data_IF_703003192437
#
_entry.id   IF_703003192437
#
_cell.length_a   1.000
_cell.length_b   1.000
_cell.length_c   1.000
_cell.angle_alpha   90.00
_cell.angle_beta   90.00
_cell.angle_gamma   90.00
#
_symmetry.space_group_name_H-M   'P 1'
#
loop_
_entity.id
_entity.type
_entity.pdbx_description
1 polymer ?
#
# COMPACT_ATOMS: atom_id res chain seq x y z
N UNK A 1 -7.46 -16.38 -15.87
CA UNK A 1 -8.05 -15.71 -14.72
C UNK A 1 -9.57 -16.82 -14.45
N UNK A 2 -9.62 -16.74 -13.61
CA UNK A 2 -11.14 -17.80 -13.73
C UNK A 2 -11.87 -16.75 -12.81
N UNK A 3 -12.88 -17.06 -13.19
CA UNK A 3 -13.96 -15.99 -12.77
C UNK A 3 -13.77 -14.62 -13.04
N UNK A 4 -13.68 -14.40 -14.13
CA UNK A 4 -13.23 -12.93 -14.79
C UNK A 4 -14.77 -12.46 -14.59
N UNK A 5 -15.92 -12.94 -14.93
CA UNK A 5 -17.48 -12.16 -15.25
C UNK A 5 -17.75 -11.79 -13.93
N UNK A 6 -17.10 -12.43 -13.01
CA UNK A 6 -16.80 -11.82 -11.37
C UNK A 6 -16.51 -10.34 -11.29
N UNK A 7 -17.24 -9.71 -9.96
CA UNK A 7 -16.60 -8.49 -9.44
C UNK A 7 -15.67 -8.37 -9.28
N UNK A 8 -14.74 -9.48 -8.39
CA UNK A 8 -12.84 -9.46 -8.60
C UNK A 8 -12.47 -10.01 -9.89
N UNK A 9 -12.87 -11.06 -10.18
CA UNK A 9 -11.91 -11.26 -11.40
C UNK A 9 -12.53 -10.57 -12.90
N UNK A 10 -13.14 -9.68 -12.74
CA UNK A 10 -13.63 -8.32 -13.70
C UNK A 10 -12.34 -7.60 -13.64
N UNK A 11 -12.40 -6.69 -11.91
CA UNK A 11 -11.42 -6.09 -11.60
C UNK A 11 -10.00 -5.84 -11.93
N UNK A 12 -9.07 -7.24 -11.84
CA UNK A 12 -8.28 -7.51 -11.69
C UNK A 12 -8.02 -7.62 -13.01
N UNK A 13 -9.15 -8.16 -14.17
CA UNK A 13 -8.81 -8.15 -15.86
C UNK A 13 -8.98 -7.47 -16.16
N UNK A 14 -9.44 -6.00 -15.82
CA UNK A 14 -9.07 -4.60 -16.58
C UNK A 14 -8.22 -3.85 -16.18
N UNK A 15 -7.72 -3.91 -14.98
CA UNK A 15 -6.06 -3.19 -14.16
C UNK A 15 -5.28 -4.30 -15.06
N UNK A 16 -5.42 -5.01 -15.24
CA UNK A 16 -4.32 -5.95 -15.80
C UNK A 16 -3.89 -6.02 -17.55
N UNK A 17 -5.12 -5.62 -18.03
CA UNK A 17 -5.75 -4.96 -19.05
C UNK A 17 -5.11 -3.25 -19.70
N UNK A 18 -4.97 -2.54 -18.62
CA UNK A 18 -4.18 -1.37 -18.52
C UNK A 18 -3.34 -1.37 -18.84
N UNK A 19 -2.25 -2.36 -19.10
CA UNK A 19 -0.83 -2.37 -18.81
C UNK A 19 -0.53 -3.11 -20.27
N UNK A 20 0.43 -2.47 -20.92
CA UNK A 20 0.83 -3.23 -22.29
C UNK A 20 1.82 -4.40 -22.24
N UNK A 21 1.48 -5.33 -23.07
CA UNK A 21 2.04 -6.47 -23.46
C UNK A 21 1.63 -7.60 -22.43
N UNK A 22 0.54 -7.53 -22.29
CA UNK A 22 -0.07 -8.67 -21.37
C UNK A 22 -1.32 -9.56 -22.20
N UNK A 23 -1.17 -10.68 -22.54
CA UNK A 23 -2.22 -11.12 -23.04
C UNK A 23 -3.10 -11.90 -22.07
N UNK A 24 -4.91 -11.62 -21.31
CA UNK A 24 -5.75 -12.24 -20.86
C UNK A 24 -6.69 -13.55 -21.47
N UNK A 25 -6.44 -14.15 -20.53
CA UNK A 25 -7.48 -15.53 -20.89
C UNK A 25 -8.53 -15.77 -19.84
N UNK A 26 -9.80 -15.49 -20.07
CA UNK A 26 -10.50 -15.45 -19.11
C UNK A 26 -11.79 -16.44 -18.94
N UNK A 27 -11.78 -17.23 -17.78
CA UNK A 27 -12.68 -18.60 -18.36
C UNK A 27 -14.21 -17.84 -18.03
N UNK A 28 -15.23 -18.40 -18.93
CA UNK A 28 -16.81 -18.48 -18.82
C UNK A 28 -17.00 -20.09 -18.76
N UNK A 29 -18.42 -19.76 -17.91
CA UNK A 29 -18.83 -21.31 -18.01
C UNK A 29 -20.40 -21.50 -18.70
N UNK A 30 -20.99 -20.70 -19.68
CA UNK A 30 -21.91 -20.00 -20.22
C UNK A 30 -21.91 -19.44 -21.12
N UNK A 31 -22.51 -19.90 -22.48
CA UNK A 31 -22.54 -18.76 -23.63
C UNK A 31 -21.99 -17.18 -23.58
N UNK A 32 -21.21 -17.29 -24.83
CA UNK A 32 -20.00 -16.55 -25.44
C UNK A 32 -20.34 -15.14 -25.83
N UNK A 33 -21.72 -15.40 -26.37
CA UNK A 33 -22.94 -14.03 -26.45
C UNK A 33 -22.82 -12.63 -26.18
N UNK A 34 -23.24 -13.11 -24.69
CA UNK A 34 -23.24 -11.59 -24.55
C UNK A 34 -22.27 -10.82 -23.46
N UNK A 35 -21.42 -11.85 -23.18
CA UNK A 35 -20.08 -11.62 -22.55
C UNK A 35 -18.68 -10.36 -23.38
N UNK A 36 -18.96 -11.09 -24.67
CA UNK A 36 -17.78 -10.03 -25.71
C UNK A 36 -18.64 -8.99 -25.86
N UNK A 37 -19.60 -8.29 -25.09
CA UNK A 37 -19.38 -6.54 -25.00
C UNK A 37 -19.34 -6.35 -23.99
N UNK A 38 -19.03 -7.07 -23.20
CA UNK A 38 -18.20 -6.01 -21.58
C UNK A 38 -17.01 -5.40 -22.03
N UNK A 39 -16.07 -6.43 -22.60
CA UNK A 39 -14.68 -6.12 -23.01
C UNK A 39 -13.66 -5.84 -23.97
N UNK A 40 -13.71 -4.45 -24.08
CA UNK A 40 -12.93 -3.43 -25.23
C UNK A 40 -11.92 -3.72 -25.49
N UNK A 41 -11.49 -4.75 -24.99
CA UNK A 41 -9.70 -5.08 -25.28
C UNK A 41 -9.66 -6.32 -26.46
N UNK A 42 -8.67 -5.46 -27.58
CA UNK A 42 -8.54 -7.15 -28.07
C UNK A 42 -7.43 -8.21 -27.40
N UNK A 43 -6.60 -7.79 -26.30
CA UNK A 43 -5.88 -8.58 -25.36
C UNK A 43 -6.30 -9.67 -24.31
N UNK A 44 -7.96 -9.63 -24.69
CA UNK A 44 -8.92 -10.73 -23.99
C UNK A 44 -9.77 -11.53 -24.42
N UNK A 45 -9.17 -12.94 -24.24
CA UNK A 45 -9.70 -13.75 -24.76
C UNK A 45 -10.59 -14.92 -23.27
N UNK A 46 -11.87 -14.98 -23.71
CA UNK A 46 -12.67 -15.68 -23.44
C UNK A 46 -12.73 -17.02 -23.71
N UNK A 47 -12.59 -18.22 -22.98
CA UNK A 47 -12.03 -19.48 -23.11
C UNK A 47 -13.39 -20.39 -22.55
N UNK A 48 -13.73 -21.37 -22.37
CA UNK A 48 -14.66 -22.23 -21.81
C UNK A 48 -13.88 -22.46 -20.23
N UNK A 49 -14.73 -22.37 -19.40
CA UNK A 49 -14.05 -23.39 -18.24
C UNK A 49 -13.71 -24.82 -18.32
N UNK A 50 -14.21 -25.63 -19.15
CA UNK A 50 -13.79 -26.44 -19.05
C UNK A 50 -12.56 -27.18 -19.60
N UNK A 51 -11.68 -26.18 -20.56
CA UNK A 51 -10.96 -26.18 -21.18
C UNK A 51 -9.80 -25.40 -20.56
N UNK A 52 -9.73 -25.02 -19.11
CA UNK A 52 -9.11 -23.95 -18.60
C UNK A 52 -7.65 -24.54 -18.03
N UNK A 53 -7.45 -26.36 -17.74
CA UNK A 53 -6.09 -26.93 -17.84
C UNK A 53 -5.32 -26.50 -19.22
N UNK A 54 -5.70 -26.45 -20.38
CA UNK A 54 -4.97 -26.55 -21.16
C UNK A 54 -4.70 -25.21 -21.20
N UNK A 55 -4.95 -23.99 -21.20
CA UNK A 55 -4.27 -22.73 -20.69
C UNK A 55 -3.39 -22.45 -20.11
N UNK A 56 -3.53 -23.58 -18.68
CA UNK A 56 -2.67 -23.23 -17.90
C UNK A 56 -1.44 -23.63 -18.40
N UNK A 57 -0.76 -24.67 -19.13
CA UNK A 57 0.37 -24.99 -19.77
C UNK A 57 1.07 -23.43 -20.04
N UNK A 58 0.72 -22.92 -20.72
CA UNK A 58 0.71 -21.88 -21.38
C UNK A 58 0.99 -20.66 -20.64
N UNK A 59 0.42 -20.60 -19.18
CA UNK A 59 0.13 -19.37 -19.16
C UNK A 59 1.14 -18.88 -17.67
N UNK A 60 1.95 -17.99 -17.74
CA UNK A 60 3.29 -17.60 -16.97
C UNK A 60 1.73 -16.93 -15.14
N UNK A 61 0.59 -16.79 -15.31
CA UNK A 61 0.07 -16.26 -13.98
C UNK A 61 -1.27 -16.65 -14.42
N UNK A 62 -1.97 -17.56 -13.20
CA UNK A 62 -3.17 -18.18 -13.01
C UNK A 62 -3.79 -17.47 -12.27
N UNK A 63 -4.97 -16.83 -12.25
CA UNK A 63 -5.37 -16.36 -10.72
C UNK A 63 -6.96 -16.88 -10.76
N UNK A 64 -7.07 -17.20 -9.34
CA UNK A 64 -8.52 -17.34 -9.61
C UNK A 64 -9.28 -17.03 -8.35
N UNK A 65 -10.59 -16.05 -8.87
CA UNK A 65 -11.39 -15.10 -8.37
C UNK A 65 -12.82 -15.90 -8.46
N UNK A 66 -13.06 -16.85 -8.14
CA UNK A 66 -14.43 -17.50 -8.39
C UNK A 66 -15.33 -17.85 -7.18
N UNK A 67 -16.29 -18.19 -6.96
CA UNK A 67 -16.95 -18.49 -5.58
C UNK A 67 -17.60 -19.84 -5.53
N UNK A 68 -16.88 -20.22 -6.20
CA UNK A 68 -16.79 -22.23 -6.26
C UNK A 68 -16.62 -22.53 -4.80
N UNK A 69 -17.60 -23.33 -4.16
CA UNK A 69 -17.33 -24.12 -2.80
C UNK A 69 -16.27 -25.14 -3.34
N UNK A 70 -15.91 -25.42 -3.99
CA UNK A 70 -15.00 -26.99 -4.22
C UNK A 70 -13.72 -26.18 -5.00
N UNK A 71 -12.67 -27.07 -4.85
CA UNK A 71 -11.85 -26.52 -6.03
C UNK A 71 -12.05 -26.58 -7.20
N UNK A 72 -11.01 -25.41 -7.63
CA UNK A 72 -11.46 -25.03 -9.53
C UNK A 72 -10.29 -25.41 -10.10
N UNK A 73 -9.08 -25.86 -9.70
CA UNK A 73 -8.18 -26.31 -10.07
C UNK A 73 -7.45 -27.03 -8.48
N UNK A 74 -7.24 -28.86 -9.45
CA UNK A 74 -6.67 -29.31 -8.69
C UNK A 74 -5.39 -29.80 -9.03
N UNK A 75 -4.42 -30.01 -8.37
CA UNK A 75 -2.96 -30.61 -8.42
C UNK A 75 -3.02 -32.07 -8.93
N UNK A 76 -3.84 -32.86 -9.09
CA UNK A 76 -3.35 -34.50 -9.88
C UNK A 76 -3.70 -34.15 -11.35
N UNK A 77 -4.63 -33.06 -11.39
CA UNK A 77 -5.15 -32.54 -13.26
C UNK A 77 -4.01 -32.29 -13.73
N UNK A 78 -3.47 -31.22 -12.98
CA UNK A 78 -2.40 -30.14 -12.94
C UNK A 78 -0.51 -30.86 -13.18
N UNK A 79 -0.85 -31.80 -12.92
CA UNK A 79 0.62 -32.80 -13.06
C UNK A 79 0.67 -33.91 -14.24
N UNK A 80 -0.82 -34.06 -14.32
CA UNK A 80 -1.04 -35.15 -15.85
C UNK A 80 -1.05 -33.30 -16.97
N UNK A 81 -1.16 -32.61 -16.93
CA UNK A 81 -1.00 -31.18 -17.88
C UNK A 81 0.37 -30.43 -18.14
N UNK A 82 1.05 -30.50 -17.19
CA UNK A 82 2.41 -29.66 -17.26
C UNK A 82 3.58 -30.62 -17.23
N UNK A 83 3.75 -30.54 -18.60
CA UNK A 83 5.16 -30.63 -19.56
C UNK A 83 6.11 -30.49 -19.25
N UNK A 84 6.51 -29.15 -18.98
CA UNK A 84 7.71 -28.26 -18.95
C UNK A 84 7.69 -27.66 -17.66
N UNK A 85 8.78 -27.36 -17.26
CA UNK A 85 9.07 -27.02 -15.71
C UNK A 85 9.66 -25.32 -15.78
N UNK A 86 8.57 -24.82 -16.88
CA UNK A 86 8.09 -23.59 -16.44
C UNK A 86 7.52 -22.84 -14.91
N UNK A 87 8.47 -21.73 -15.06
CA UNK A 87 7.99 -21.17 -13.28
C UNK A 87 6.52 -20.05 -13.51
N UNK A 88 5.75 -21.05 -12.83
CA UNK A 88 4.59 -20.35 -13.15
C UNK A 88 3.97 -20.02 -11.60
N UNK A 89 3.25 -18.69 -11.43
CA UNK A 89 2.44 -18.26 -10.39
C UNK A 89 0.49 -18.58 -10.14
N UNK A 90 0.56 -18.99 -9.27
CA UNK A 90 -0.81 -19.43 -9.07
C UNK A 90 -1.09 -18.37 -7.57
N UNK A 91 -2.53 -17.43 -7.56
CA UNK A 91 -2.66 -16.49 -7.00
C UNK A 91 -4.32 -16.88 -7.11
N UNK A 92 -4.59 -17.54 -5.61
CA UNK A 92 -5.72 -17.71 -5.12
C UNK A 92 -6.37 -16.49 -4.29
N UNK A 93 -7.55 -15.87 -5.00
CA UNK A 93 -8.32 -14.63 -4.26
C UNK A 93 -9.76 -14.96 -4.06
N UNK A 94 -10.04 -16.51 -3.76
CA UNK A 94 -11.59 -16.58 -3.95
C UNK A 94 -11.62 -16.85 -1.96
N UNK A 95 -12.79 -17.32 -1.96
CA UNK A 95 -13.38 -17.24 -0.52
C UNK A 95 -14.46 -18.01 -0.77
N UNK A 96 -14.91 -19.37 0.11
CA UNK A 96 -13.29 -20.08 0.49
C UNK A 96 -12.42 -20.43 -0.62
N UNK A 97 -11.22 -20.62 -0.15
CA UNK A 97 -10.02 -20.81 -1.44
C UNK A 97 -10.73 -21.91 -2.59
N UNK A 98 -10.34 -21.85 -3.51
CA UNK A 98 -10.64 -22.69 -5.22
C UNK A 98 -9.59 -23.40 -5.53
N UNK A 99 -7.88 -23.23 -5.05
CA UNK A 99 -7.02 -23.75 -5.96
C UNK A 99 -6.65 -25.14 -4.50
N UNK A 100 -6.04 -25.82 -4.76
CA UNK A 100 -5.62 -26.83 -4.04
C UNK A 100 -4.18 -26.67 -3.92
N UNK A 101 -4.37 -26.95 -1.89
CA UNK A 101 -3.18 -26.45 -2.07
C UNK A 101 -1.49 -26.66 -2.39
N UNK A 102 -1.89 -27.82 -2.54
CA UNK A 102 -0.88 -29.28 -2.90
C UNK A 102 -0.15 -28.57 -4.25
N UNK A 103 -0.85 -27.63 -4.95
CA UNK A 103 -0.37 -27.17 -6.43
C UNK A 103 1.09 -26.63 -5.51
N UNK A 104 1.33 -25.83 -4.86
CA UNK A 104 2.28 -25.14 -3.95
C UNK A 104 3.37 -26.28 -4.09
N UNK A 105 3.25 -27.68 -4.09
CA UNK A 105 4.19 -28.41 -3.77
C UNK A 105 4.96 -29.04 -5.60
N UNK A 106 4.35 -28.71 -6.36
CA UNK A 106 4.74 -28.43 -8.00
C UNK A 106 6.01 -28.44 -8.35
N UNK A 107 7.12 -28.63 -8.81
CA UNK A 107 8.03 -28.02 -9.02
C UNK A 107 7.79 -26.68 -9.88
N UNK A 108 8.37 -25.89 -9.92
CA UNK A 108 8.63 -24.80 -10.67
C UNK A 108 6.67 -23.67 -10.29
N UNK A 109 6.20 -24.12 -9.67
CA UNK A 109 5.02 -23.19 -9.12
C UNK A 109 5.00 -22.71 -7.75
N UNK A 110 4.49 -21.50 -7.88
CA UNK A 110 4.17 -20.86 -6.46
C UNK A 110 2.40 -20.54 -6.05
N UNK A 111 2.65 -20.76 -5.16
CA UNK A 111 1.05 -20.15 -4.90
C UNK A 111 0.77 -19.55 -3.49
N UNK A 112 -0.02 -18.67 -4.28
CA UNK A 112 -0.32 -17.53 -2.71
C UNK A 112 -2.06 -17.39 -2.95
N UNK A 113 -2.27 -17.21 -1.33
CA UNK A 113 -4.01 -17.09 -0.89
C UNK A 113 -3.99 -15.54 -0.47
N UNK A 114 -5.34 -15.48 -0.37
CA UNK A 114 -5.43 -14.12 -0.25
C UNK A 114 -5.01 -14.11 1.34
N UNK A 115 -5.05 -14.91 2.14
CA UNK A 115 -4.12 -15.00 3.42
C UNK A 115 -2.77 -14.23 3.38
N UNK A 116 -2.23 -14.82 2.38
CA UNK A 116 -0.20 -14.24 2.20
C UNK A 116 -0.92 -12.82 1.61
N UNK A 117 -1.63 -11.73 1.29
CA UNK A 117 -1.74 -10.50 0.55
C UNK A 117 -2.43 -10.17 2.32
N UNK A 118 -3.03 -10.69 2.48
CA UNK A 118 -3.65 -10.00 3.96
C UNK A 118 -2.10 -10.04 4.69
N UNK A 119 -1.43 -10.95 5.27
CA UNK A 119 -0.26 -10.71 5.65
C UNK A 119 1.03 -9.51 5.26
N UNK A 120 1.30 -9.63 4.27
CA UNK A 120 1.60 -8.70 3.11
C UNK A 120 1.43 -7.42 3.61
N UNK A 121 0.49 -7.18 3.42
CA UNK A 121 -0.77 -5.64 4.00
C UNK A 121 -0.20 -5.05 5.13
N UNK A 122 -0.32 -6.41 5.85
CA UNK A 122 -0.07 -5.76 7.49
C UNK A 122 1.30 -5.23 7.65
N UNK A 123 2.27 -5.93 7.45
CA UNK A 123 3.63 -5.88 7.23
C UNK A 123 4.11 -4.46 6.30
N UNK A 124 3.33 -3.95 4.88
CA UNK A 124 3.69 -2.87 4.65
C UNK A 124 2.99 -1.77 5.59
N UNK A 125 1.88 -2.05 6.13
CA UNK A 125 1.53 -0.93 7.19
C UNK A 125 2.30 -0.89 8.22
N UNK A 126 2.57 -1.71 8.57
CA UNK A 126 3.57 -1.18 9.69
C UNK A 126 4.70 -0.81 9.14
N UNK A 127 5.18 -0.83 7.99
CA UNK A 127 6.85 0.14 7.46
C UNK A 127 6.09 1.27 7.19
N UNK A 128 5.15 1.49 6.93
CA UNK A 128 4.80 3.26 6.24
C UNK A 128 4.44 3.42 7.99
N UNK A 129 3.77 3.45 9.03
CA UNK A 129 3.68 3.67 10.05
C UNK A 129 4.59 4.01 10.67
N UNK A 130 5.91 3.08 10.98
CA UNK A 130 7.57 3.85 10.90
C UNK A 130 8.03 4.88 10.16
N UNK A 131 7.86 5.09 8.67
CA UNK A 131 7.95 5.99 8.58
C UNK A 131 7.53 7.56 8.46
N UNK A 132 6.05 7.17 8.64
CA UNK A 132 5.37 8.44 9.27
C UNK A 132 5.83 8.76 10.59
N UNK A 133 6.52 7.85 11.63
CA UNK A 133 7.00 8.36 12.95
C UNK A 133 8.13 9.30 12.73
N UNK A 134 8.80 8.92 11.52
CA UNK A 134 10.20 9.61 11.54
C UNK A 134 10.13 10.76 10.64
N UNK A 135 8.82 10.94 9.95
CA UNK A 135 8.37 12.26 9.21
C UNK A 135 7.78 13.14 10.35
N UNK A 136 7.52 12.42 11.04
CA UNK A 136 6.68 13.46 12.63
C UNK A 136 7.51 13.72 13.43
N UNK A 137 8.70 13.15 13.79
CA UNK A 137 9.77 13.61 14.59
C UNK A 137 10.22 14.66 13.74
N UNK A 138 10.69 14.92 12.68
CA UNK A 138 11.50 15.80 11.70
C UNK A 138 10.26 16.80 11.38
N UNK A 139 8.79 16.83 11.66
CA UNK A 139 7.75 17.91 11.47
C UNK A 139 7.83 18.33 12.53
N UNK A 140 8.21 17.97 14.16
CA UNK A 140 8.10 18.90 15.18
C UNK A 140 9.46 19.06 15.20
N UNK A 141 10.98 18.46 15.36
CA UNK A 141 11.92 19.16 15.01
C UNK A 141 12.09 20.91 14.31
N UNK A 142 11.56 21.00 12.40
CA UNK A 142 10.80 22.13 11.65
C UNK A 142 9.88 22.63 12.62
N UNK A 143 8.51 22.23 13.27
CA UNK A 143 7.62 23.64 13.72
C UNK A 143 8.68 23.80 14.90
N UNK A 144 9.32 23.41 15.87
CA UNK A 144 9.58 23.89 17.14
C UNK A 144 10.91 24.79 16.62
N UNK A 145 11.81 25.03 15.47
CA UNK A 145 12.52 26.26 15.11
C UNK A 145 11.85 26.96 14.25
N UNK A 146 10.42 27.09 13.87
CA UNK A 146 9.62 28.17 13.18
C UNK A 146 8.77 28.70 14.27
N UNK A 147 8.51 27.84 15.17
CA UNK A 147 7.90 28.79 16.63
C UNK A 147 9.10 29.72 17.34
N UNK A 148 10.16 29.36 17.50
CA UNK A 148 11.57 29.82 17.90
C UNK A 148 11.41 31.40 17.35
N UNK A 149 11.71 30.95 15.57
CA UNK A 149 11.52 32.82 15.08
C UNK A 149 10.74 33.04 14.90
N UNK A 150 9.39 32.93 14.75
CA UNK A 150 8.07 33.73 14.62
C UNK A 150 7.91 34.38 16.47
N UNK A 151 8.35 33.69 17.31
CA UNK A 151 8.90 34.22 19.15
C UNK A 151 10.11 35.25 18.56
N UNK A 152 11.14 35.13 18.04
CA UNK A 152 12.04 36.20 18.41
C UNK A 152 11.93 37.37 17.35
N UNK A 153 11.30 36.95 16.48
CA UNK A 153 10.88 38.05 15.09
C UNK A 153 10.67 40.01 15.59
N UNK A 154 9.29 39.56 16.70
CA UNK A 154 9.51 40.77 17.45
C UNK A 154 10.15 41.60 18.26
N UNK A 155 11.36 40.54 18.69
CA UNK A 155 12.46 41.15 19.65
C UNK A 155 13.16 41.99 18.75
N UNK A 156 13.59 41.70 17.62
CA UNK A 156 14.24 42.55 16.76
C UNK A 156 13.58 43.79 16.02
N UNK A 157 12.17 43.61 16.29
CA UNK A 157 11.61 45.35 15.95
C UNK A 157 11.90 45.99 17.07
N UNK A 158 11.92 45.28 18.43
CA UNK A 158 12.21 46.02 19.75
C UNK A 158 13.10 46.96 20.00
N UNK A 159 14.62 46.19 19.36
CA UNK A 159 15.51 46.32 19.84
C UNK A 159 16.35 47.80 19.95
N UNK A 160 15.49 48.32 19.11
CA UNK A 160 16.05 50.21 19.05
C UNK A 160 15.46 50.49 20.80
N UNK A 161 14.28 50.27 20.70
CA UNK A 161 13.67 50.93 22.66
C UNK A 161 14.76 49.79 23.52
N UNK A 162 15.10 48.67 23.47
CA UNK A 162 15.61 48.02 24.15
C UNK A 162 17.05 48.60 24.74
N UNK A 163 17.49 49.04 23.62
CA UNK A 163 18.98 49.45 23.43
C UNK A 163 19.00 51.40 23.95
N UNK A 164 17.96 51.80 24.12
CA UNK A 164 17.74 52.96 24.60
C UNK A 164 17.28 52.85 26.20
N UNK A 165 16.43 51.77 26.79
CA UNK A 165 16.06 51.24 28.06
C UNK A 165 17.85 50.73 28.59
N UNK A 166 18.52 50.01 27.87
CA UNK A 166 19.93 49.59 28.74
C UNK A 166 20.79 50.75 28.62
N UNK A 167 20.78 51.60 27.94
CA UNK A 167 21.11 52.80 28.11
C UNK A 167 21.25 53.76 29.09
N UNK A 168 19.78 54.09 29.60
CA UNK A 168 19.00 55.07 30.56
C UNK A 168 18.95 54.47 31.81
N UNK A 169 19.20 52.89 32.05
CA UNK A 169 18.50 52.83 33.24
C UNK A 169 19.64 51.53 33.77
N UNK A 170 20.27 51.51 35.08
CA UNK A 170 20.68 50.65 35.46
C UNK A 170 20.54 48.78 35.70
N UNK A 171 21.49 48.11 35.42
CA UNK A 171 21.06 46.92 35.39
C UNK A 171 20.17 45.96 36.54
N UNK A 172 20.22 46.56 37.70
CA UNK A 172 19.41 46.29 38.75
C UNK A 172 17.95 46.56 38.63
N UNK A 173 18.04 48.28 38.15
CA UNK A 173 16.19 48.11 37.70
C UNK A 173 15.76 47.43 36.54
N UNK A 174 16.67 47.03 35.52
CA UNK A 174 15.90 46.21 34.42
C UNK A 174 15.65 44.76 35.44
N UNK A 175 16.63 44.39 35.88
CA UNK A 175 16.63 42.87 36.38
C UNK A 175 15.06 43.24 37.63
N UNK A 176 14.89 44.30 38.48
CA UNK A 176 13.83 44.66 38.98
C UNK A 176 11.86 44.50 38.32
N UNK A 177 12.12 45.02 37.10
CA UNK A 177 11.20 45.21 35.96
C UNK A 177 10.86 43.65 35.45
N UNK A 178 12.33 42.92 35.21
CA UNK A 178 11.90 41.38 34.65
C UNK A 178 11.21 40.92 35.31
N UNK A 179 11.98 40.51 36.62
CA UNK A 179 10.98 40.01 38.03
C UNK A 179 9.35 40.02 38.26
N UNK A 180 9.40 41.66 37.99
CA UNK A 180 7.79 42.15 38.22
C UNK A 180 6.71 41.54 37.19
N UNK A 181 7.39 40.81 35.94
CA UNK A 181 6.60 40.72 34.93
C UNK A 181 6.40 39.61 34.51
N UNK A 182 7.27 38.76 34.78
CA UNK A 182 7.53 37.32 34.80
C UNK A 182 7.00 36.30 36.07
N UNK A 183 6.67 35.04 35.84
CA UNK A 183 6.61 34.23 36.90
C UNK A 183 8.09 33.52 37.14
N UNK A 184 7.41 32.97 38.21
CA UNK A 184 8.69 32.28 39.00
C UNK A 184 9.17 31.23 38.26
N UNK A 185 8.64 30.46 37.28
CA UNK A 185 9.03 29.37 36.25
C UNK A 185 9.96 30.08 35.05
N UNK A 186 9.35 31.22 34.32
CA UNK A 186 10.53 32.11 33.35
C UNK A 186 11.39 32.91 33.98
N UNK A 187 11.48 33.22 35.26
CA UNK A 187 12.39 33.86 35.97
C UNK A 187 13.94 33.01 36.22
N UNK A 188 13.08 31.28 36.55
CA UNK A 188 14.45 30.23 36.48
C UNK A 188 15.11 30.32 35.26
N UNK A 189 14.60 30.59 34.10
CA UNK A 189 15.29 30.13 32.54
C UNK A 189 15.86 31.62 32.32
N UNK A 190 15.55 32.46 32.57
CA UNK A 190 16.34 33.90 32.47
C UNK A 190 17.43 34.23 32.96
N UNK A 191 17.42 33.46 34.22
CA UNK A 191 18.56 33.71 35.64
C UNK A 191 19.85 32.43 35.30
N UNK A 192 19.60 31.35 34.62
CA UNK A 192 20.32 30.24 34.42
C UNK A 192 21.38 30.55 32.87
#
# INVERSE_FOLDING_TARGET
>A
IMGVTGKIGSTIAKNILSKSGIEVYGTVRSHKSDLTFQWKSSHIHLVDYADRYAYMEDADIIISATSSPHYTVVAEKLEQVFTTSKKRLFIDVAVPIDIDPAIGEISGVTLYDIDFFDQLSKTNNQMKLKELDAAREIMEEELDECKRELLFHPCFQKMGQWKETFQNHSLDTILYRIRDHVSSEELKVVLN
#
